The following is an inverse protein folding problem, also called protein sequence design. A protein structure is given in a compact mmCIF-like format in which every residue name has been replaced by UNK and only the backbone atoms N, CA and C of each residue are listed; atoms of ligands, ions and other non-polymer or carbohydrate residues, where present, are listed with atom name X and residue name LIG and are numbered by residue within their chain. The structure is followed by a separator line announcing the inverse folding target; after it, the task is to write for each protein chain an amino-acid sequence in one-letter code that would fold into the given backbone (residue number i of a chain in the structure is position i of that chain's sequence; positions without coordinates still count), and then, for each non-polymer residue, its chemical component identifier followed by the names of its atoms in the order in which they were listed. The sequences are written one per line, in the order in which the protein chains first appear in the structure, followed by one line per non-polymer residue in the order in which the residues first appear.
data_IF_791601289302
#
_entry.id   IF_791601289302
#
_cell.length_a   1.000
_cell.length_b   1.000
_cell.length_c   1.000
_cell.angle_alpha   90.00
_cell.angle_beta   90.00
_cell.angle_gamma   90.00
#
_symmetry.space_group_name_H-M   'P 1'
#
loop_
_entity.id
_entity.type
_entity.pdbx_description
1 polymer ?
#
# COMPACT_ATOMS: atom_id res chain seq x y z
N UNK A 1 -29.10 -48.58 -2.88
CA UNK A 1 -29.84 -48.09 -2.02
C UNK A 1 -29.04 -46.90 -1.11
N UNK A 2 -27.71 -47.27 -0.16
CA UNK A 2 -27.44 -46.63 0.47
C UNK A 2 -26.17 -45.50 -0.15
N UNK A 3 -25.65 -45.84 -1.07
CA UNK A 3 -24.88 -45.61 -2.33
C UNK A 3 -25.08 -43.89 -2.51
N UNK A 4 -26.43 -44.41 -3.14
CA UNK A 4 -27.31 -42.88 -3.76
C UNK A 4 -27.27 -41.94 -2.79
N UNK A 5 -27.61 -42.40 -1.81
CA UNK A 5 -27.72 -41.58 -0.36
C UNK A 5 -26.24 -40.49 -0.13
N UNK A 6 -25.43 -41.08 0.36
CA UNK A 6 -24.31 -40.97 0.36
C UNK A 6 -23.79 -39.96 -0.60
N UNK A 7 -24.05 -40.41 -2.06
CA UNK A 7 -23.77 -38.89 -3.08
C UNK A 7 -24.78 -37.64 -3.28
N UNK A 8 -25.75 -37.70 -2.91
CA UNK A 8 -26.48 -36.70 -2.73
C UNK A 8 -26.16 -36.09 -1.17
N UNK A 9 -25.52 -36.58 0.01
CA UNK A 9 -25.13 -35.63 1.11
C UNK A 9 -23.72 -34.66 0.78
N UNK A 10 -22.98 -35.67 0.04
CA UNK A 10 -21.86 -35.04 -0.63
C UNK A 10 -21.84 -33.71 -1.49
N UNK A 11 -22.67 -33.92 -2.33
CA UNK A 11 -23.45 -32.97 -3.42
C UNK A 11 -23.74 -31.97 -2.25
N UNK A 12 -24.86 -32.00 -1.36
CA UNK A 12 -25.27 -31.13 -0.45
C UNK A 12 -24.49 -30.26 0.24
N UNK A 13 -23.28 -31.33 0.69
CA UNK A 13 -22.46 -30.43 1.90
C UNK A 13 -21.47 -29.52 0.27
N UNK A 14 -21.23 -30.02 -0.95
CA UNK A 14 -20.44 -28.65 -1.70
C UNK A 14 -21.29 -27.76 -1.98
N UNK A 15 -22.63 -27.72 -1.99
CA UNK A 15 -23.84 -26.54 -2.22
C UNK A 15 -23.33 -26.36 -0.53
N UNK A 16 -23.75 -26.47 0.05
CA UNK A 16 -23.51 -25.91 1.33
C UNK A 16 -22.43 -25.27 1.58
N UNK A 17 -21.30 -25.49 1.34
CA UNK A 17 -19.97 -24.51 1.27
C UNK A 17 -19.44 -23.71 0.40
N UNK A 18 -20.46 -24.10 -0.74
CA UNK A 18 -20.43 -22.77 -2.03
C UNK A 18 -21.53 -21.57 -1.24
N UNK A 19 -22.86 -21.98 -0.89
CA UNK A 19 -23.37 -20.85 -0.48
C UNK A 19 -22.74 -20.36 0.99
N UNK A 20 -22.05 -20.70 2.03
CA UNK A 20 -20.99 -20.30 2.68
C UNK A 20 -20.09 -19.40 2.41
N UNK A 21 -19.31 -19.68 1.31
CA UNK A 21 -18.22 -19.06 0.90
C UNK A 21 -19.03 -17.70 0.04
N UNK A 22 -20.19 -17.73 -0.77
CA UNK A 22 -20.59 -17.11 -1.23
C UNK A 22 -21.06 -15.62 -0.01
N UNK A 23 -21.96 -15.99 0.96
CA UNK A 23 -22.56 -15.54 1.53
C UNK A 23 -21.00 -14.47 2.90
N UNK A 24 -20.01 -14.90 2.64
CA UNK A 24 -18.91 -14.55 3.68
C UNK A 24 -18.30 -13.65 2.75
N UNK A 25 -17.87 -13.59 1.68
CA UNK A 25 -17.62 -12.56 0.33
C UNK A 25 -18.47 -11.21 0.26
N UNK A 26 -19.88 -11.83 0.34
CA UNK A 26 -20.74 -11.13 0.39
C UNK A 26 -20.65 -9.80 2.21
N UNK A 27 -20.28 -10.34 3.30
CA UNK A 27 -20.33 -9.99 4.43
C UNK A 27 -19.06 -8.98 4.27
N UNK A 28 -18.32 -9.67 3.63
CA UNK A 28 -16.73 -8.50 3.61
C UNK A 28 -16.54 -7.53 2.46
N UNK A 29 -17.90 -7.98 1.80
CA UNK A 29 -17.81 -6.70 0.44
C UNK A 29 -18.67 -5.72 1.39
N UNK A 30 -19.51 -5.84 1.89
CA UNK A 30 -20.26 -4.69 2.54
C UNK A 30 -19.38 -4.36 3.56
N UNK A 31 -18.58 -5.10 4.95
CA UNK A 31 -18.08 -4.52 5.54
C UNK A 31 -16.59 -3.71 5.12
N UNK A 32 -16.30 -3.75 3.88
CA UNK A 32 -15.33 -2.88 3.22
C UNK A 32 -16.18 -1.33 2.84
N UNK A 33 -17.54 -1.88 2.10
CA UNK A 33 -17.95 -0.55 1.94
C UNK A 33 -18.27 0.22 2.89
N UNK A 34 -19.00 -0.17 4.23
CA UNK A 34 -18.96 0.78 5.17
C UNK A 34 -17.78 1.00 5.60
N UNK A 35 -16.37 0.67 5.83
CA UNK A 35 -15.37 0.85 6.49
C UNK A 35 -15.04 2.23 5.45
N UNK A 36 -15.10 2.14 4.01
CA UNK A 36 -14.74 3.30 2.96
C UNK A 36 -15.73 4.45 3.48
N UNK A 37 -17.40 4.40 3.64
CA UNK A 37 -17.82 5.49 4.28
C UNK A 37 -17.67 5.83 5.73
N UNK A 38 -17.33 5.25 6.66
CA UNK A 38 -16.58 6.13 8.01
C UNK A 38 -15.14 6.29 7.37
N UNK A 39 -13.72 5.77 6.98
CA UNK A 39 -12.98 6.39 6.26
C UNK A 39 -13.20 7.74 5.68
N UNK A 40 -14.18 7.92 4.96
CA UNK A 40 -14.03 9.64 4.63
C UNK A 40 -15.03 10.31 5.60
N UNK A 41 -16.34 9.91 6.68
CA UNK A 41 -16.36 11.00 7.67
C UNK A 41 -15.30 11.45 8.21
N UNK A 42 -14.58 10.41 9.30
CA UNK A 42 -13.36 10.79 9.42
C UNK A 42 -12.22 11.48 9.30
N UNK A 43 -11.90 11.43 7.72
CA UNK A 43 -11.00 12.06 7.12
C UNK A 43 -11.71 13.82 7.04
N UNK A 44 -13.02 13.67 6.95
CA UNK A 44 -13.92 15.53 6.78
C UNK A 44 -13.59 16.08 7.93
N UNK A 45 -14.07 14.91 9.11
CA UNK A 45 -13.93 15.44 10.92
C UNK A 45 -12.27 16.06 10.79
N UNK A 46 -11.28 15.41 10.32
CA UNK A 46 -10.10 15.88 11.00
C UNK A 46 -9.81 17.30 9.70
N UNK A 47 -10.13 16.74 8.64
CA UNK A 47 -10.14 18.45 8.09
C UNK A 47 -11.12 19.64 8.54
N UNK A 48 -12.06 19.40 9.31
CA UNK A 48 -12.48 20.55 9.57
C UNK A 48 -12.02 20.92 10.88
N UNK A 49 -11.81 19.92 11.98
CA UNK A 49 -10.49 20.66 12.98
C UNK A 49 -9.62 20.61 12.70
N UNK A 50 -8.65 20.56 11.28
CA UNK A 50 -7.16 21.34 10.97
C UNK A 50 -7.62 22.60 10.65
N UNK A 51 -8.94 22.65 9.77
CA UNK A 51 -9.33 24.13 9.32
C UNK A 51 -9.79 25.08 10.12
N UNK A 52 -10.39 24.87 11.64
CA UNK A 52 -10.58 25.75 12.89
C UNK A 52 -9.71 25.93 13.30
N UNK A 53 -8.17 25.11 13.90
CA UNK A 53 -7.00 25.59 14.07
C UNK A 53 -5.90 26.27 13.24
N UNK A 54 -6.44 26.54 12.04
CA UNK A 54 -5.69 26.88 10.80
C UNK A 54 -5.81 28.58 11.01
N UNK A 55 -6.46 29.25 11.41
CA UNK A 55 -6.74 30.36 12.19
C UNK A 55 -5.90 31.32 12.55
N UNK A 56 -4.56 30.26 12.98
CA UNK A 56 -3.52 30.68 13.66
C UNK A 56 -2.75 29.54 13.93
N UNK A 57 -2.55 29.01 12.39
CA UNK A 57 -1.55 28.23 12.26
C UNK A 57 0.36 28.46 12.94
N UNK A 58 0.23 28.71 13.18
CA UNK A 58 1.77 29.23 13.44
C UNK A 58 1.77 28.91 15.01
N UNK A 59 0.60 29.12 16.10
CA UNK A 59 0.56 28.79 17.65
C UNK A 59 -0.08 27.43 17.63
N UNK A 60 -0.95 26.86 16.25
CA UNK A 60 -1.64 25.40 16.74
C UNK A 60 -0.72 24.81 16.01
N UNK A 61 0.30 25.26 15.06
CA UNK A 61 1.25 23.86 14.33
C UNK A 61 1.69 22.61 15.33
N UNK A 62 1.76 22.66 16.43
CA UNK A 62 2.19 21.14 17.14
C UNK A 62 0.88 20.42 16.97
N UNK A 63 -0.43 21.07 17.50
CA UNK A 63 -1.76 20.32 17.17
C UNK A 63 -2.19 19.83 15.73
N UNK A 64 -1.83 21.10 15.02
CA UNK A 64 -2.39 20.22 13.51
C UNK A 64 -1.59 19.39 13.19
N UNK A 65 -0.35 19.47 13.51
CA UNK A 65 0.55 18.18 12.81
C UNK A 65 0.20 16.72 14.34
N UNK A 66 -0.14 16.77 15.47
CA UNK A 66 -0.66 15.56 15.70
C UNK A 66 -1.77 15.05 14.78
N UNK A 67 -2.98 15.88 14.97
CA UNK A 67 -4.24 15.91 13.93
C UNK A 67 -3.98 15.05 12.84
N UNK A 68 -2.70 15.86 11.96
CA UNK A 68 -2.07 15.13 10.63
C UNK A 68 -1.50 13.89 10.62
N UNK A 69 -0.66 13.62 11.61
CA UNK A 69 0.03 12.32 11.90
C UNK A 69 -0.78 11.23 11.99
N UNK A 70 -2.16 11.31 12.62
CA UNK A 70 -3.18 10.48 12.22
C UNK A 70 -3.52 9.95 10.92
N UNK A 71 -3.02 10.94 9.99
CA UNK A 71 -3.52 10.91 8.39
C UNK A 71 -2.67 10.19 7.14
N UNK A 72 -1.54 11.19 8.26
CA UNK A 72 0.12 10.95 7.12
C UNK A 72 1.11 10.77 7.60
N UNK A 73 2.41 10.21 7.31
CA UNK A 73 3.64 9.86 8.01
C UNK A 73 4.66 10.73 7.27
N UNK A 74 3.98 12.09 6.38
CA UNK A 74 4.95 13.00 5.81
C UNK A 74 5.14 14.13 6.91
N UNK A 75 6.59 14.71 6.75
CA UNK A 75 6.54 16.03 7.76
C UNK A 75 6.22 17.14 6.89
N UNK A 76 5.07 17.64 7.67
CA UNK A 76 4.56 18.52 6.84
C UNK A 76 5.12 20.13 7.37
N UNK A 77 5.69 21.39 6.37
CA UNK A 77 5.89 22.65 6.94
C UNK A 77 4.83 23.00 7.13
N UNK A 78 4.90 24.57 7.61
CA UNK A 78 3.69 25.68 7.90
C UNK A 78 3.19 25.46 6.57
N UNK A 79 4.06 26.16 5.21
CA UNK A 79 3.33 26.17 3.90
C UNK A 79 2.97 25.35 3.57
N UNK A 80 3.22 23.81 3.75
CA UNK A 80 1.95 22.95 2.90
C UNK A 80 0.79 22.71 3.51
N UNK A 81 0.98 22.89 5.21
CA UNK A 81 -0.33 22.59 5.90
C UNK A 81 -1.44 23.54 4.94
N UNK A 82 -0.63 24.95 4.81
CA UNK A 82 -1.70 26.46 4.68
C UNK A 82 -2.24 25.85 3.18
N UNK A 83 -1.20 25.19 2.14
CA UNK A 83 -1.60 24.77 0.64
C UNK A 83 -2.59 23.78 0.99
N UNK A 84 -2.47 22.57 2.24
CA UNK A 84 -3.48 21.57 1.79
C UNK A 84 -5.08 22.03 2.46
N UNK A 85 -5.09 22.95 2.94
CA UNK A 85 -6.23 23.73 3.47
C UNK A 85 -6.80 24.40 2.66
N UNK A 86 -6.05 25.19 1.96
CA UNK A 86 -6.71 26.42 1.23
C UNK A 86 -6.96 25.50 -0.69
N UNK A 87 -6.56 24.72 -0.79
CA UNK A 87 -6.36 23.75 -2.12
C UNK A 87 -7.46 22.77 -2.31
N UNK A 88 -8.78 22.89 -3.12
CA UNK A 88 -10.08 22.14 -3.32
C UNK A 88 -9.05 21.04 -3.85
N UNK A 89 -9.86 20.19 -2.69
CA UNK A 89 -9.30 18.23 -3.08
C UNK A 89 -8.00 17.68 -2.64
N UNK A 90 -7.25 18.95 -2.39
CA UNK A 90 -5.48 18.84 -1.70
C UNK A 90 -5.69 17.74 -0.78
N UNK A 91 -6.42 18.49 0.32
CA UNK A 91 -6.94 17.39 1.86
C UNK A 91 -6.77 15.68 1.36
N UNK A 92 -7.60 15.72 0.59
CA UNK A 92 -7.99 14.05 0.11
C UNK A 92 -6.63 13.39 -0.35
N UNK A 93 -5.40 14.20 -1.00
CA UNK A 93 -4.44 13.43 -1.52
C UNK A 93 -3.47 13.69 -0.75
N UNK A 94 -3.98 13.75 0.52
CA UNK A 94 -2.88 13.67 2.06
C UNK A 94 -2.33 12.79 2.31
N UNK A 95 -3.30 11.16 2.61
CA UNK A 95 -3.14 10.02 2.50
C UNK A 95 -1.92 9.42 1.68
N UNK A 96 -1.85 10.16 0.00
CA UNK A 96 -1.68 9.30 -0.72
C UNK A 96 -0.34 10.05 -0.73
N UNK A 97 -0.08 11.41 -0.45
CA UNK A 97 0.95 12.34 -0.39
C UNK A 97 2.05 11.69 0.30
N UNK A 98 1.72 11.31 1.71
CA UNK A 98 2.45 10.62 2.72
C UNK A 98 3.30 9.51 2.72
N UNK A 99 2.29 8.95 1.45
CA UNK A 99 2.79 7.30 0.86
C UNK A 99 3.97 7.51 -0.35
N UNK A 100 4.13 8.48 -0.64
CA UNK A 100 5.10 8.50 -1.76
C UNK A 100 6.21 9.93 -1.57
N UNK A 101 5.25 11.09 -0.96
CA UNK A 101 6.26 12.40 -0.57
C UNK A 101 7.56 11.82 0.36
N UNK A 102 8.69 12.39 -0.09
CA UNK A 102 10.08 12.01 0.29
C UNK A 102 10.59 11.40 -1.07
N UNK A 103 10.34 10.16 -1.36
CA UNK A 103 11.11 9.61 -2.42
C UNK A 103 10.86 9.97 -3.72
N UNK A 104 9.67 10.42 -4.33
CA UNK A 104 9.41 10.58 -5.51
C UNK A 104 8.61 11.61 -5.87
N UNK A 105 7.95 12.40 -4.48
CA UNK A 105 7.20 13.61 -4.88
C UNK A 105 7.29 14.68 -3.58
N UNK A 106 7.44 15.80 -3.84
CA UNK A 106 7.43 17.08 -3.42
C UNK A 106 6.13 17.85 -3.71
N UNK A 107 5.70 18.79 -3.14
CA UNK A 107 4.91 20.16 -3.29
C UNK A 107 5.32 21.24 -3.62
N UNK A 108 5.74 21.99 -5.25
CA UNK A 108 5.93 23.01 -5.68
C UNK A 108 5.04 24.04 -4.92
N UNK A 109 4.92 25.04 -4.12
CA UNK A 109 4.63 25.88 -3.16
C UNK A 109 4.14 26.99 -4.33
N UNK A 110 5.24 27.19 -5.02
CA UNK A 110 4.96 28.31 -5.52
C UNK A 110 3.95 28.32 -6.95
N UNK A 111 3.69 27.55 -7.76
CA UNK A 111 2.68 26.60 -8.65
C UNK A 111 1.76 25.77 -7.89
N UNK A 112 1.70 25.93 -6.57
CA UNK A 112 0.39 24.92 -5.82
C UNK A 112 -0.03 23.72 -6.51
N UNK A 113 1.27 22.96 -7.14
CA UNK A 113 1.05 21.63 -7.32
C UNK A 113 1.97 20.47 -6.86
N UNK A 114 1.19 19.13 -7.26
CA UNK A 114 2.35 18.39 -6.71
C UNK A 114 3.24 18.19 -8.11
N UNK A 115 4.64 17.99 -7.61
CA UNK A 115 5.71 17.79 -8.89
C UNK A 115 6.40 16.46 -8.38
N UNK A 116 7.18 15.82 -9.38
CA UNK A 116 8.08 14.41 -9.63
C UNK A 116 9.55 15.42 -8.76
N UNK A 117 9.79 14.47 -7.88
CA UNK A 117 11.33 14.86 -7.28
C UNK A 117 11.96 14.03 -8.86
N UNK A 118 13.42 15.41 -9.03
CA UNK A 118 14.63 14.73 -9.98
C UNK A 118 15.20 13.55 -10.45
N UNK A 119 14.52 12.97 -9.78
CA UNK A 119 15.16 11.20 -9.89
C UNK A 119 14.11 10.45 -10.79
N UNK A 120 12.57 11.58 -10.56
CA UNK A 120 11.51 10.51 -11.41
C UNK A 120 11.26 11.52 -12.08
N UNK A 121 11.44 12.78 -12.42
CA UNK A 121 11.08 13.89 -13.06
C UNK A 121 10.68 13.30 -15.06
N UNK A 122 11.71 12.29 -15.35
CA UNK A 122 11.59 12.61 -16.95
C UNK A 122 10.62 10.69 -16.81
N UNK A 123 10.56 10.57 -18.23
CA UNK A 123 10.38 9.18 -18.69
C UNK A 123 11.38 7.99 -18.03
N UNK A 124 12.10 8.58 -19.04
CA UNK A 124 13.60 7.91 -18.82
C UNK A 124 14.45 7.52 -17.42
N UNK A 125 14.08 8.89 -16.69
CA UNK A 125 14.36 8.54 -15.39
C UNK A 125 13.82 7.57 -14.08
N UNK A 126 12.21 7.87 -14.84
CA UNK A 126 11.37 6.43 -14.30
C UNK A 126 12.00 4.99 -14.70
N UNK A 127 11.81 4.61 -15.99
CA UNK A 127 12.86 3.53 -16.46
C UNK A 127 13.92 3.14 -15.95
N UNK A 128 14.83 3.87 -15.65
CA UNK A 128 15.77 3.73 -14.64
C UNK A 128 15.18 3.29 -12.96
N UNK A 129 14.74 4.06 -12.42
CA UNK A 129 14.73 3.88 -10.98
C UNK A 129 13.60 2.25 -10.93
N UNK A 130 12.54 1.75 -11.90
CA UNK A 130 12.29 0.53 -11.99
C UNK A 130 12.61 -0.53 -12.24
N UNK A 131 14.17 -0.25 -13.07
CA UNK A 131 15.30 -1.13 -13.39
C UNK A 131 15.75 -1.62 -12.18
N UNK A 132 16.33 -0.08 -11.25
CA UNK A 132 16.94 -0.44 -10.10
C UNK A 132 16.18 -1.54 -9.29
N UNK A 133 15.04 -0.91 -8.75
CA UNK A 133 13.84 -1.78 -7.58
C UNK A 133 14.25 -3.57 -8.06
N UNK A 134 13.28 -3.63 -9.81
CA UNK A 134 13.82 -4.99 -10.01
C UNK A 134 15.09 -5.34 -10.24
N UNK A 135 16.23 -5.49 -10.32
CA UNK A 135 17.55 -5.37 -10.64
C UNK A 135 17.98 -5.59 -9.08
N UNK A 136 17.85 -4.78 -7.76
CA UNK A 136 18.02 -5.23 -6.43
C UNK A 136 17.50 -6.68 -6.23
N UNK A 137 16.07 -6.54 -6.21
CA UNK A 137 15.02 -7.48 -6.22
C UNK A 137 15.76 -8.97 -6.66
N UNK A 138 15.93 -8.97 -8.38
CA UNK A 138 16.46 -10.13 -8.90
C UNK A 138 18.09 -10.38 -7.99
N UNK A 139 19.14 -9.55 -7.79
CA UNK A 139 19.79 -9.71 -7.13
C UNK A 139 19.90 -10.22 -5.77
N UNK A 140 18.77 -9.71 -4.75
CA UNK A 140 18.63 -10.76 -3.60
C UNK A 140 17.92 -12.14 -3.61
N UNK A 141 17.47 -12.01 -4.68
CA UNK A 141 16.38 -13.54 -5.20
C UNK A 141 17.43 -14.33 -5.81
N UNK A 142 18.55 -14.07 -6.39
CA UNK A 142 19.72 -14.95 -6.69
C UNK A 142 20.34 -15.28 -5.77
N UNK A 143 21.24 -14.05 -4.70
CA UNK A 143 21.98 -14.51 -3.87
C UNK A 143 21.12 -15.67 -2.62
N UNK A 144 20.04 -15.35 -2.23
CA UNK A 144 19.11 -16.44 -1.62
C UNK A 144 19.01 -18.06 -2.03
N UNK A 145 18.65 -17.39 -3.25
CA UNK A 145 18.82 -18.93 -4.33
C UNK A 145 20.36 -19.89 -4.14
N UNK A 146 21.23 -18.93 -4.19
CA UNK A 146 23.02 -19.41 -4.04
C UNK A 146 22.63 -20.37 -2.32
N UNK A 147 22.38 -19.31 -1.71
CA UNK A 147 22.52 -20.01 -0.38
C UNK A 147 21.48 -21.10 0.14
N UNK A 148 20.62 -20.86 -0.60
CA UNK A 148 19.05 -22.03 -0.13
C UNK A 148 19.95 -23.40 -1.21
N UNK A 149 20.58 -23.32 -2.42
CA UNK A 149 21.20 -24.49 -3.26
C UNK A 149 22.50 -25.14 -1.88
N UNK A 150 23.37 -24.48 -1.68
CA UNK A 150 24.18 -24.67 -0.65
C UNK A 150 23.78 -25.10 0.54
N UNK A 151 22.59 -25.24 1.14
CA UNK A 151 21.96 -25.29 2.46
C UNK A 151 21.37 -26.92 2.46
N UNK A 152 20.66 -26.77 0.74
CA UNK A 152 20.14 -27.92 0.58
C UNK A 152 21.03 -29.57 0.26
N UNK A 153 22.11 -29.05 0.21
CA UNK A 153 22.86 -30.04 -0.73
C UNK A 153 23.25 -31.26 -0.22
N UNK A 154 23.78 -31.39 1.07
CA UNK A 154 23.84 -32.46 2.14
C UNK A 154 22.68 -32.54 2.82
N UNK A 155 21.66 -32.62 2.70
CA UNK A 155 20.31 -32.74 3.39
C UNK A 155 20.01 -34.07 2.77
N UNK A 156 19.88 -35.08 3.50
CA UNK A 156 19.26 -36.24 3.08
C UNK A 156 18.01 -36.71 3.62
N UNK A 157 17.03 -36.18 4.39
CA UNK A 157 15.54 -35.90 5.03
C UNK A 157 14.94 -34.92 3.76
N UNK A 158 13.84 -35.79 3.10
CA UNK A 158 12.95 -35.19 2.32
C UNK A 158 12.26 -34.51 3.42
N UNK A 159 11.50 -34.45 4.53
CA UNK A 159 10.83 -33.54 4.96
C UNK A 159 11.34 -32.24 5.60
N UNK A 160 12.92 -32.10 5.62
CA UNK A 160 13.80 -31.06 6.12
C UNK A 160 13.52 -30.30 4.63
N UNK A 161 13.99 -31.03 3.06
CA UNK A 161 13.89 -30.11 1.68
C UNK A 161 12.22 -29.52 1.48
N UNK A 162 11.36 -30.74 2.45
CA UNK A 162 9.75 -29.19 2.28
C UNK A 162 9.80 -28.06 3.06
N UNK A 163 10.43 -28.26 3.99
CA UNK A 163 10.37 -27.55 5.13
C UNK A 163 11.02 -26.31 4.70
N UNK A 164 12.35 -26.56 3.87
CA UNK A 164 12.90 -25.31 3.42
C UNK A 164 12.60 -24.76 1.81
N UNK A 165 12.20 -25.23 1.21
CA UNK A 165 11.20 -25.21 0.29
C UNK A 165 10.59 -24.01 0.54
N UNK A 166 9.48 -24.18 1.70
CA UNK A 166 8.22 -23.45 2.10
C UNK A 166 8.64 -21.96 2.77
N UNK A 167 10.17 -22.00 3.12
CA UNK A 167 10.71 -20.62 3.71
C UNK A 167 11.22 -20.34 2.33
N UNK A 168 11.81 -20.45 1.30
CA UNK A 168 12.29 -20.40 0.30
C UNK A 168 11.13 -19.59 -0.30
N UNK A 169 9.58 -20.05 -0.48
CA UNK A 169 8.83 -19.64 -1.28
C UNK A 169 8.02 -18.37 -0.62
N UNK A 170 7.87 -18.53 0.85
CA UNK A 170 7.58 -17.33 1.46
C UNK A 170 8.77 -16.16 1.48
N UNK A 171 9.69 -16.50 1.54
CA UNK A 171 10.75 -15.33 0.74
C UNK A 171 10.36 -14.57 -0.33
N UNK A 172 10.55 -15.84 -1.65
CA UNK A 172 10.42 -15.37 -2.36
C UNK A 172 9.00 -14.15 -2.95
N UNK A 173 7.72 -14.40 -1.65
CA UNK A 173 6.37 -13.42 -1.71
C UNK A 173 6.86 -12.49 -0.97
N UNK A 174 7.48 -12.28 -0.20
CA UNK A 174 7.81 -10.85 0.68
C UNK A 174 8.85 -10.34 -0.41
N UNK A 175 9.80 -10.28 -1.32
CA UNK A 175 10.24 -9.95 -2.27
C UNK A 175 9.51 -9.47 -3.28
N UNK A 176 8.39 -9.96 -3.92
CA UNK A 176 7.79 -9.62 -4.77
C UNK A 176 6.73 -8.58 -4.28
N UNK A 177 6.37 -9.00 -2.89
CA UNK A 177 5.68 -7.89 -2.41
C UNK A 177 6.29 -6.84 -2.05
N UNK A 178 7.68 -6.50 -1.28
CA UNK A 178 8.53 -5.84 -1.67
C UNK A 178 8.47 -4.48 -2.65
N UNK A 179 9.16 -5.30 -4.01
CA UNK A 179 9.45 -4.96 -5.23
C UNK A 179 7.97 -4.25 -5.45
N UNK A 180 6.51 -4.88 -5.29
CA UNK A 180 5.18 -4.75 -6.16
C UNK A 180 4.90 -3.20 -5.27
N UNK A 181 5.06 -2.88 -3.96
CA UNK A 181 5.45 -1.79 -3.29
C UNK A 181 5.97 -0.62 -3.51
N UNK A 182 7.21 -0.56 -3.89
CA UNK A 182 8.34 0.06 -4.23
C UNK A 182 7.48 0.63 -5.57
N UNK A 183 7.48 0.02 -6.58
CA UNK A 183 6.67 0.23 -8.07
C UNK A 183 5.11 0.69 -8.33
N UNK A 184 4.36 0.59 -7.00
CA UNK A 184 3.47 1.15 -7.17
C UNK A 184 3.36 2.63 -6.36
N UNK A 185 4.04 2.60 -5.39
CA UNK A 185 4.37 3.82 -5.01
C UNK A 185 5.13 5.07 -6.25
N UNK A 186 5.98 4.20 -6.77
CA UNK A 186 6.36 5.25 -7.90
C UNK A 186 5.17 5.60 -9.26
N UNK A 187 4.20 4.21 -9.47
CA UNK A 187 3.45 4.67 -10.13
C UNK A 187 2.18 5.46 -9.51
N UNK A 188 1.64 5.86 -8.42
CA UNK A 188 1.27 6.49 -7.55
C UNK A 188 1.72 7.69 -7.66
N UNK A 189 2.81 8.31 -7.13
CA UNK A 189 3.58 9.59 -7.63
C UNK A 189 3.46 9.85 -8.63
N UNK A 190 3.57 9.63 -9.90
CA UNK A 190 2.96 9.65 -11.37
C UNK A 190 1.26 10.07 -11.37
N UNK A 191 0.37 9.60 -10.74
CA UNK A 191 -0.59 10.12 -10.88
C UNK A 191 -0.69 11.09 -10.26
N UNK A 192 -0.46 11.71 -8.68
CA UNK A 192 -0.79 12.50 -8.31
C UNK A 192 -0.41 13.71 -9.08
N UNK A 193 0.85 14.36 -9.96
CA UNK A 193 0.96 15.37 -10.67
C UNK A 193 -0.20 15.61 -11.89
N UNK A 194 -0.52 14.54 -12.00
CA UNK A 194 -1.44 14.75 -13.31
C UNK A 194 -3.34 14.93 -13.26
N UNK A 195 -3.26 15.36 -11.77
CA UNK A 195 -4.87 14.99 -11.21
C UNK A 195 -4.63 16.44 -10.24
N UNK A 196 -4.99 17.71 -10.46
CA UNK A 196 -5.68 18.46 -9.26
C UNK A 196 -7.29 18.88 -9.79
#
# INVERSE_FOLDING_TARGET
MFMAIADILLKAGVFIAAMMNIAALLVTYDKIKNFKGEKAKELHGRYIQVKQLSENLEANYSEILIILSGITRADLSIDEIRWFITEPRAFLKLEKYGKVSGRYCNIDLDKGEFVLKEIVSTRKKRIVERSKILGISFCLLAFISAVWLFTVKDVQSITTVYIALSFWTAYFLVLLWGANLLLTTLSNAKKMVGTL
#
